data_IF_439689017168
#
_entry.id   IF_439689017168
#
_cell.length_a   1.000
_cell.length_b   1.000
_cell.length_c   1.000
_cell.angle_alpha   90.00
_cell.angle_beta   90.00
_cell.angle_gamma   90.00
#
_symmetry.space_group_name_H-M   'P 1'
#
loop_
_entity.id
_entity.type
_entity.pdbx_description
1 polymer ?
#
# COMPACT_ATOMS: atom_id res chain seq x y z
N UNK A 1 7.58 26.72 10.26
CA UNK A 1 7.82 24.99 10.31
C UNK A 1 7.29 24.77 11.89
N UNK A 2 7.12 23.74 12.39
CA UNK A 2 6.91 23.48 13.98
C UNK A 2 7.84 22.39 14.01
N UNK A 3 9.05 23.01 15.03
CA UNK A 3 9.51 22.86 16.06
C UNK A 3 9.69 21.26 16.58
N UNK A 4 10.21 20.08 15.48
CA UNK A 4 9.91 18.70 15.68
C UNK A 4 11.15 18.30 16.77
N UNK A 5 11.58 18.18 18.01
CA UNK A 5 12.43 18.03 18.83
C UNK A 5 12.84 16.35 18.58
N UNK A 6 14.21 15.96 17.77
CA UNK A 6 14.59 14.94 17.42
C UNK A 6 14.77 13.72 18.50
N UNK A 7 14.09 12.83 17.78
CA UNK A 7 14.08 11.34 18.58
C UNK A 7 12.99 11.41 19.80
N UNK A 8 11.80 12.46 19.17
CA UNK A 8 10.35 12.74 20.11
C UNK A 8 9.36 11.84 19.43
N UNK A 9 8.65 11.06 20.39
CA UNK A 9 7.10 10.20 20.08
C UNK A 9 6.53 11.12 19.13
N UNK A 10 6.81 12.30 19.02
CA UNK A 10 5.93 13.56 17.83
C UNK A 10 6.87 12.94 16.52
N UNK A 11 8.15 12.69 16.62
CA UNK A 11 8.93 12.85 15.45
C UNK A 11 8.89 11.02 15.07
N UNK A 12 8.54 9.90 15.87
CA UNK A 12 8.51 8.65 15.73
C UNK A 12 6.86 8.52 14.73
N UNK A 13 5.75 9.23 15.18
CA UNK A 13 5.04 8.94 14.54
C UNK A 13 4.72 9.68 13.18
N UNK A 14 5.22 11.03 12.73
CA UNK A 14 5.33 11.45 11.60
C UNK A 14 6.50 10.49 10.98
N UNK A 15 7.18 9.46 11.15
CA UNK A 15 8.24 8.87 10.54
C UNK A 15 7.27 7.55 10.00
N UNK A 16 6.37 6.80 10.77
CA UNK A 16 5.50 6.06 10.49
C UNK A 16 4.23 6.19 9.88
N UNK A 17 4.15 7.65 9.67
CA UNK A 17 3.11 7.71 8.58
C UNK A 17 1.75 7.54 8.43
N UNK A 18 0.97 7.80 9.70
CA UNK A 18 -0.43 7.42 9.99
C UNK A 18 -1.29 6.89 8.36
N UNK A 19 -1.02 8.33 7.93
CA UNK A 19 -1.88 8.39 6.51
C UNK A 19 -1.34 6.65 5.65
N UNK A 20 -0.77 6.18 5.78
CA UNK A 20 -0.53 5.29 4.60
C UNK A 20 -0.82 4.04 5.67
N UNK A 21 -1.26 3.85 6.97
CA UNK A 21 -1.65 2.92 7.74
C UNK A 21 -3.18 2.17 6.95
N UNK A 22 -3.95 3.71 6.78
CA UNK A 22 -5.08 2.47 6.34
C UNK A 22 -5.07 2.62 5.15
N UNK A 23 -4.13 2.83 3.91
CA UNK A 23 -4.12 1.87 3.14
C UNK A 23 -3.29 0.35 3.04
N UNK A 24 -3.03 0.28 4.36
CA UNK A 24 -2.59 -1.37 4.93
C UNK A 24 -3.63 -1.92 5.45
N UNK A 25 -4.61 -1.43 5.88
CA UNK A 25 -5.47 -1.66 6.47
C UNK A 25 -7.24 -2.21 5.48
N UNK A 26 -7.08 -1.62 4.58
CA UNK A 26 -7.64 -1.78 3.41
C UNK A 26 -7.87 -3.29 3.21
N UNK A 27 -6.32 -3.65 2.22
CA UNK A 27 -6.34 -5.33 2.21
C UNK A 27 -6.87 -6.40 3.36
N UNK A 28 -6.50 -5.90 4.39
CA UNK A 28 -7.11 -7.08 5.41
C UNK A 28 -8.53 -6.84 5.80
N UNK A 29 -8.84 -5.95 5.64
CA UNK A 29 -10.71 -5.71 5.99
C UNK A 29 -11.34 -6.26 5.06
N UNK A 30 -10.56 -6.38 3.43
CA UNK A 30 -11.51 -6.98 2.54
C UNK A 30 -11.10 -8.64 2.64
N UNK A 31 -9.30 -8.84 2.67
CA UNK A 31 -9.79 -10.49 3.33
C UNK A 31 -10.85 -10.83 4.27
N UNK A 32 -10.59 -10.37 5.30
CA UNK A 32 -11.65 -10.61 6.61
C UNK A 32 -13.24 -10.81 5.95
N UNK A 33 -13.55 -9.56 5.30
CA UNK A 33 -15.09 -9.68 4.54
C UNK A 33 -14.92 -11.16 4.12
N UNK A 34 -13.96 -11.49 2.68
CA UNK A 34 -14.20 -12.42 2.53
C UNK A 34 -14.39 -14.21 3.20
N UNK A 35 -13.58 -14.18 4.11
CA UNK A 35 -13.45 -14.58 5.15
C UNK A 35 -15.17 -14.81 6.11
N UNK A 36 -15.52 -13.92 6.42
CA UNK A 36 -16.81 -13.41 6.75
C UNK A 36 -17.74 -13.98 5.90
N UNK A 37 -17.70 -14.06 4.48
CA UNK A 37 -18.48 -14.47 3.54
C UNK A 37 -18.94 -15.61 3.43
N UNK A 38 -17.84 -16.05 3.53
CA UNK A 38 -17.88 -17.79 3.50
C UNK A 38 -18.18 -18.69 5.07
N UNK A 39 -18.43 -17.66 6.03
CA UNK A 39 -18.66 -18.50 7.21
C UNK A 39 -17.62 -18.81 8.24
N UNK A 40 -16.25 -17.88 7.94
CA UNK A 40 -14.93 -18.82 8.52
C UNK A 40 -14.15 -17.76 9.26
N UNK A 41 -14.99 -16.66 9.18
CA UNK A 41 -14.62 -15.34 9.84
C UNK A 41 -14.07 -15.53 11.43
N UNK A 42 -12.38 -15.39 11.72
CA UNK A 42 -11.88 -15.33 13.44
C UNK A 42 -11.33 -14.20 13.86
N UNK A 43 -11.63 -14.01 14.45
CA UNK A 43 -11.17 -12.80 15.58
C UNK A 43 -9.70 -12.62 15.86
N UNK A 44 -9.07 -13.22 16.42
CA UNK A 44 -7.50 -13.68 16.66
C UNK A 44 -6.79 -13.63 15.50
N UNK A 45 -6.63 -14.20 14.13
CA UNK A 45 -6.56 -14.51 13.22
C UNK A 45 -6.61 -13.07 12.07
N UNK A 46 -7.19 -12.33 12.57
CA UNK A 46 -7.80 -10.97 12.02
C UNK A 46 -6.84 -10.14 12.57
N UNK A 47 -6.87 -10.15 13.67
CA UNK A 47 -6.09 -9.15 14.66
C UNK A 47 -4.79 -9.15 14.49
N UNK A 48 -3.78 -10.56 14.17
CA UNK A 48 -2.71 -10.73 14.15
C UNK A 48 -2.59 -10.15 12.66
N UNK A 49 -3.42 -10.36 11.85
CA UNK A 49 -2.91 -10.15 10.29
C UNK A 49 -2.65 -8.51 10.70
N UNK A 50 -3.67 -7.71 10.94
CA UNK A 50 -3.99 -6.27 11.28
C UNK A 50 -2.51 -5.71 12.15
N UNK A 51 -2.01 -6.15 12.88
CA UNK A 51 -0.72 -6.23 13.32
C UNK A 51 0.59 -6.52 12.48
N UNK A 52 0.18 -7.49 12.01
CA UNK A 52 1.65 -7.79 11.04
C UNK A 52 1.36 -6.82 9.88
N UNK A 53 0.66 -6.56 9.07
CA UNK A 53 0.51 -5.52 8.23
C UNK A 53 0.75 -3.95 8.73
N UNK A 54 0.28 -3.18 9.83
CA UNK A 54 0.75 -2.11 10.14
C UNK A 54 2.14 -2.39 10.72
N UNK A 55 2.41 -3.22 11.22
CA UNK A 55 4.13 -3.45 11.58
C UNK A 55 4.63 -3.30 10.30
N UNK A 56 4.76 -4.24 9.34
CA UNK A 56 5.29 -4.20 7.89
C UNK A 56 5.17 -2.95 7.21
N UNK A 57 4.48 -2.21 7.08
CA UNK A 57 4.25 -0.94 6.69
C UNK A 57 4.95 0.28 7.33
N UNK A 58 5.02 0.29 8.59
CA UNK A 58 5.59 1.00 9.66
C UNK A 58 7.31 0.51 9.04
N UNK A 59 8.01 -0.35 9.28
CA UNK A 59 8.61 -1.09 8.82
C UNK A 59 9.42 -0.31 7.46
N UNK A 60 8.17 -1.04 6.28
CA UNK A 60 9.05 -0.31 5.03
C UNK A 60 8.84 1.55 5.09
N UNK A 61 8.12 2.14 5.54
CA UNK A 61 8.24 3.54 5.78
C UNK A 61 9.71 3.58 6.11
N UNK A 62 10.26 3.33 7.62
CA UNK A 62 11.78 3.44 8.01
C UNK A 62 12.40 3.48 7.24
N UNK A 63 12.17 2.05 6.62
CA UNK A 63 13.25 1.38 5.45
C UNK A 63 13.68 2.58 4.63
N UNK A 64 12.18 3.00 3.71
CA UNK A 64 12.88 4.01 2.66
C UNK A 64 13.42 5.34 3.01
N UNK A 65 13.14 5.85 4.58
CA UNK A 65 13.48 6.69 5.34
C UNK A 65 14.88 6.97 5.61
N UNK A 66 15.50 5.61 5.82
CA UNK A 66 17.14 5.48 5.90
C UNK A 66 17.46 5.62 5.28
N UNK A 67 17.10 4.71 4.01
CA UNK A 67 17.84 4.35 2.74
C UNK A 67 17.73 5.24 1.73
N UNK A 68 16.60 6.04 1.27
CA UNK A 68 16.27 7.19 0.50
C UNK A 68 17.50 8.23 1.25
N UNK A 69 17.53 8.83 2.75
CA UNK A 69 18.26 9.60 2.83
C UNK A 69 19.80 9.81 2.48
N UNK A 70 20.32 8.11 2.83
CA UNK A 70 21.99 7.49 2.62
C UNK A 70 22.28 8.02 0.67
N UNK A 71 21.23 7.52 0.16
CA UNK A 71 21.21 7.79 -1.03
C UNK A 71 21.68 9.20 -1.72
N UNK A 72 20.87 9.96 -0.85
CA UNK A 72 20.88 11.29 -1.38
C UNK A 72 19.42 12.21 -1.36
N UNK A 73 18.57 11.26 -2.08
CA UNK A 73 17.47 10.96 -3.15
C UNK A 73 16.29 11.80 -2.27
N UNK A 74 16.38 12.39 -0.78
CA UNK A 74 15.90 13.01 0.35
C UNK A 74 16.21 14.44 0.20
N UNK A 75 16.12 14.67 -1.21
CA UNK A 75 16.72 16.57 -1.45
C UNK A 75 15.81 17.59 -0.78
N UNK A 76 16.22 18.67 -0.66
CA UNK A 76 15.68 20.02 -0.28
C UNK A 76 14.32 20.21 -1.12
N UNK A 77 14.52 20.18 -2.51
CA UNK A 77 13.64 20.46 -3.50
C UNK A 77 12.66 19.40 -3.48
N UNK A 78 12.66 18.42 -2.84
CA UNK A 78 11.25 17.57 -2.69
C UNK A 78 10.29 17.30 -2.37
N UNK A 79 9.09 17.14 -3.45
CA UNK A 79 7.56 17.59 -3.34
C UNK A 79 6.65 16.66 -2.67
N UNK A 80 7.30 15.42 -2.06
CA UNK A 80 6.42 14.79 -1.41
C UNK A 80 6.49 15.18 0.31
N UNK A 81 5.80 14.42 0.95
CA UNK A 81 5.88 14.56 2.33
C UNK A 81 7.21 14.77 3.06
N UNK A 82 7.58 15.57 4.00
CA UNK A 82 8.89 15.33 4.64
C UNK A 82 9.38 14.48 5.34
N UNK A 83 10.59 14.02 5.58
CA UNK A 83 11.33 12.67 5.81
C UNK A 83 11.96 12.91 7.47
N UNK A 84 11.93 12.01 7.98
CA UNK A 84 12.13 12.07 9.17
C UNK A 84 13.83 12.42 9.49
N UNK A 85 14.87 11.83 8.76
CA UNK A 85 15.76 11.42 8.48
C UNK A 85 16.33 12.86 7.91
N UNK A 86 15.54 13.01 6.87
CA UNK A 86 16.32 14.61 6.19
C UNK A 86 15.99 15.49 6.55
N UNK A 87 15.21 15.76 7.73
CA UNK A 87 14.47 16.59 8.60
C UNK A 87 15.52 16.78 9.75
N UNK A 88 16.23 16.03 10.06
CA UNK A 88 17.09 15.77 11.66
C UNK A 88 16.20 15.53 12.65
N UNK A 89 15.02 14.95 12.51
CA UNK A 89 13.72 14.44 13.21
C UNK A 89 13.71 12.71 13.90
N UNK A 90 14.73 12.23 13.50
CA UNK A 90 15.23 10.88 13.89
C UNK A 90 17.12 10.93 13.53
N UNK A 91 17.41 10.90 14.67
CA UNK A 91 19.13 10.25 13.60
C UNK A 91 19.31 8.78 13.25
N UNK A 92 20.32 8.80 12.30
CA UNK A 92 20.49 7.48 11.72
C UNK A 92 20.60 6.34 12.40
N UNK A 93 20.90 6.75 13.50
CA UNK A 93 21.43 5.37 14.62
C UNK A 93 20.26 5.38 15.32
N UNK A 94 19.09 6.05 15.32
CA UNK A 94 17.97 5.60 16.45
C UNK A 94 17.11 5.03 14.87
N UNK A 95 16.98 5.58 13.78
CA UNK A 95 16.00 5.06 12.86
C UNK A 95 16.40 3.02 12.49
N UNK A 96 17.59 3.10 12.39
CA UNK A 96 18.37 1.59 12.24
C UNK A 96 17.53 0.89 13.72
N UNK A 97 18.01 1.28 14.57
CA UNK A 97 16.97 0.47 15.64
C UNK A 97 15.70 0.21 15.46
N UNK A 98 14.86 1.30 15.02
CA UNK A 98 13.70 1.47 14.51
C UNK A 98 13.27 0.34 13.82
N UNK A 99 13.79 0.41 12.72
CA UNK A 99 13.96 -0.71 11.41
C UNK A 99 14.02 -2.33 12.42
N UNK A 100 14.91 -2.49 12.98
CA UNK A 100 15.33 -3.99 13.65
C UNK A 100 14.23 -4.18 14.48
N UNK A 101 13.41 -3.21 15.15
CA UNK A 101 12.11 -3.29 15.96
C UNK A 101 10.78 -3.35 15.64
N UNK A 102 10.99 -2.67 14.63
CA UNK A 102 9.34 -3.08 14.15
C UNK A 102 9.45 -4.54 12.69
N UNK A 103 10.99 -4.70 12.30
CA UNK A 103 11.01 -6.17 11.69
C UNK A 103 10.75 -7.33 12.19
N UNK A 104 11.43 -7.19 13.72
CA UNK A 104 11.21 -8.09 15.17
C UNK A 104 9.77 -7.96 15.14
N UNK A 105 9.49 -7.19 15.71
CA UNK A 105 7.61 -7.12 16.14
C UNK A 105 6.55 -7.39 14.70
N UNK A 106 7.74 -7.47 13.35
CA UNK A 106 6.42 -7.72 12.18
C UNK A 106 6.67 -9.43 11.94
N UNK A 107 8.19 -10.28 12.33
CA UNK A 107 8.69 -11.75 12.91
C UNK A 107 7.85 -12.26 13.74
N UNK A 108 7.34 -11.68 14.97
CA UNK A 108 6.76 -12.22 15.83
C UNK A 108 5.10 -12.54 15.33
N UNK A 109 4.75 -11.03 14.87
CA UNK A 109 3.35 -11.60 14.57
C UNK A 109 2.90 -12.44 13.47
N UNK A 110 3.92 -12.66 12.27
CA UNK A 110 3.88 -13.66 11.38
C UNK A 110 4.28 -15.07 11.75
N UNK A 111 5.12 -15.12 12.91
CA UNK A 111 5.29 -16.03 13.88
C UNK A 111 4.06 -17.02 14.67
N UNK A 112 3.27 -16.07 14.96
CA UNK A 112 1.61 -16.41 15.68
C UNK A 112 0.99 -16.58 15.24
N UNK A 113 1.05 -15.94 13.55
CA UNK A 113 -0.37 -16.41 12.38
C UNK A 113 0.16 -17.88 11.94
N UNK A 114 1.36 -18.04 12.22
CA UNK A 114 1.77 -19.69 11.88
C UNK A 114 0.55 -21.03 12.24
N UNK A 115 0.21 -20.71 13.62
CA UNK A 115 -0.99 -21.29 14.39
C UNK A 115 -2.28 -21.26 13.65
N UNK A 116 -2.74 -20.42 12.73
CA UNK A 116 -4.15 -20.40 11.71
C UNK A 116 -3.55 -21.01 10.78
N UNK A 117 -2.58 -20.38 10.14
CA UNK A 117 -2.12 -20.59 8.37
C UNK A 117 -1.22 -21.75 8.20
N UNK A 118 -0.29 -21.97 8.81
CA UNK A 118 0.31 -23.31 8.62
C UNK A 118 1.65 -22.91 8.29
N UNK A 119 3.15 -23.80 8.12
CA UNK A 119 4.02 -23.37 8.21
C UNK A 119 4.06 -23.24 6.53
N UNK A 120 3.34 -23.44 5.55
CA UNK A 120 3.13 -23.07 4.14
C UNK A 120 3.42 -21.94 3.96
N UNK A 121 3.07 -20.99 4.25
CA UNK A 121 3.12 -19.45 5.24
C UNK A 121 4.50 -18.47 5.28
N UNK A 122 5.77 -19.46 5.78
CA UNK A 122 6.55 -19.06 6.04
C UNK A 122 7.70 -18.40 5.22
N UNK A 123 7.57 -19.05 3.79
CA UNK A 123 8.06 -18.47 2.75
C UNK A 123 7.28 -17.19 2.96
N UNK A 124 6.05 -16.94 2.83
CA UNK A 124 5.47 -15.77 2.58
C UNK A 124 5.83 -14.31 3.61
N UNK A 125 6.09 -14.84 4.37
CA UNK A 125 6.25 -13.77 5.34
C UNK A 125 8.18 -13.46 4.83
N UNK A 126 8.82 -14.26 4.60
CA UNK A 126 9.93 -14.31 4.57
C UNK A 126 10.12 -13.34 2.98
N UNK A 127 9.80 -13.55 2.06
CA UNK A 127 8.87 -12.43 1.26
C UNK A 127 8.62 -10.80 1.47
N UNK A 128 7.92 -10.69 2.31
CA UNK A 128 7.91 -9.54 2.66
C UNK A 128 8.50 -9.06 3.52
N UNK A 129 9.34 -9.57 4.57
CA UNK A 129 10.56 -8.62 4.77
C UNK A 129 12.04 -8.19 3.84
N UNK A 130 12.01 -9.24 3.05
CA UNK A 130 12.89 -9.58 2.16
C UNK A 130 12.92 -8.34 1.21
N UNK A 131 11.45 -8.40 0.81
CA UNK A 131 10.78 -7.16 -0.36
C UNK A 131 11.02 -5.85 0.16
N UNK A 132 10.79 -5.82 1.45
CA UNK A 132 10.68 -4.15 2.33
C UNK A 132 11.44 -4.00 2.25
N UNK A 133 13.23 -4.57 2.28
CA UNK A 133 14.52 -3.66 2.17
C UNK A 133 14.73 -3.58 0.35
N UNK A 134 14.30 -4.88 -0.27
CA UNK A 134 15.14 -4.60 -1.99
C UNK A 134 13.87 -3.55 -2.59
N UNK A 135 13.29 -2.90 -1.77
CA UNK A 135 11.99 -2.14 -2.30
C UNK A 135 13.31 -0.98 -2.90
N UNK A 136 13.73 -0.33 -1.99
CA UNK A 136 14.96 0.75 -1.65
C UNK A 136 16.44 0.83 -1.53
N UNK A 137 16.29 -0.50 -0.48
CA UNK A 137 18.29 -1.23 -0.25
C UNK A 137 18.71 -1.68 -1.28
N UNK A 138 19.96 -1.85 -0.84
CA UNK A 138 20.97 -2.89 -1.76
C UNK A 138 21.24 -2.29 -3.26
N UNK A 139 22.16 -3.21 -3.93
CA UNK A 139 22.67 -2.50 -5.27
C UNK A 139 21.88 -2.21 -6.24
N UNK A 140 20.39 -3.28 -6.26
CA UNK A 140 19.42 -3.08 -7.40
C UNK A 140 18.01 -2.72 -7.05
N UNK A 141 17.75 -1.92 -6.17
CA UNK A 141 16.79 -1.12 -5.44
C UNK A 141 15.43 -1.09 -6.59
N UNK A 142 14.45 -2.17 -6.28
CA UNK A 142 13.68 -2.59 -7.34
C UNK A 142 12.54 -1.12 -7.43
N UNK A 143 12.34 0.16 -6.74
CA UNK A 143 11.59 1.18 -6.91
C UNK A 143 12.48 1.96 -7.85
N UNK A 144 13.61 1.89 -8.30
CA UNK A 144 14.56 2.36 -8.88
C UNK A 144 14.23 2.09 -10.23
N UNK A 145 13.94 0.88 -10.62
CA UNK A 145 13.77 -0.20 -11.78
C UNK A 145 12.50 -0.95 -12.66
N UNK A 146 11.46 0.06 -11.67
CA UNK A 146 10.34 0.24 -12.49
C UNK A 146 9.63 -0.94 -11.93
N UNK A 147 9.75 -1.85 -11.12
CA UNK A 147 9.21 -2.08 -10.43
C UNK A 147 8.25 -2.43 -9.65
N UNK A 148 8.01 -0.96 -9.03
CA UNK A 148 7.30 -0.65 -7.96
C UNK A 148 5.72 -0.43 -8.01
N UNK A 149 5.23 -0.76 -8.97
CA UNK A 149 3.65 -1.10 -9.49
C UNK A 149 3.39 -2.78 -9.53
N UNK A 150 4.17 -3.47 -9.77
CA UNK A 150 3.96 -4.91 -9.42
C UNK A 150 4.17 -5.25 -8.11
N UNK A 151 4.84 -4.91 -7.20
CA UNK A 151 5.35 -4.89 -6.01
C UNK A 151 4.22 -4.69 -5.35
N UNK A 152 3.37 -3.44 -5.33
CA UNK A 152 1.94 -3.12 -4.87
C UNK A 152 0.75 -3.69 -4.90
N UNK A 153 1.01 -3.94 -6.60
CA UNK A 153 -0.03 -5.29 -7.23
C UNK A 153 0.24 -5.99 -5.69
N UNK A 154 1.46 -6.81 -5.62
CA UNK A 154 1.35 -8.26 -4.81
C UNK A 154 1.33 -7.24 -3.65
N UNK A 155 2.36 -6.87 -2.55
CA UNK A 155 2.21 -7.01 -1.75
C UNK A 155 1.21 -5.63 -1.06
N UNK A 156 0.07 -5.14 -1.84
CA UNK A 156 -1.23 -4.93 -1.08
C UNK A 156 -2.82 -5.22 -1.75
N UNK A 157 -2.08 -6.03 -2.49
CA UNK A 157 -3.23 -7.16 -2.81
C UNK A 157 -3.37 -8.82 -2.62
N UNK A 158 -2.55 -9.44 -3.69
CA UNK A 158 -2.40 -10.50 -3.33
C UNK A 158 -2.08 -11.08 -1.94
N UNK A 159 -1.02 -10.45 -1.25
CA UNK A 159 -0.51 -10.81 0.35
C UNK A 159 -1.66 -10.72 1.45
N UNK A 160 -1.78 -9.05 0.99
CA UNK A 160 -2.58 -8.89 2.63
C UNK A 160 -3.98 -9.86 2.40
N UNK A 161 -4.43 -9.37 1.42
CA UNK A 161 -6.18 -9.76 0.78
C UNK A 161 -6.24 -11.39 0.83
N UNK A 162 -5.14 -11.77 0.31
CA UNK A 162 -5.38 -13.87 0.08
C UNK A 162 -4.94 -14.41 1.50
N UNK A 163 -3.88 -13.64 1.96
CA UNK A 163 -3.08 -14.05 2.95
C UNK A 163 -3.83 -14.34 4.20
N UNK A 164 -4.85 -13.19 4.19
CA UNK A 164 -5.95 -12.72 5.18
C UNK A 164 -6.59 -13.96 5.53
N UNK A 165 -7.66 -13.95 4.05
CA UNK A 165 -8.58 -15.00 3.68
C UNK A 165 -7.90 -16.34 3.89
N UNK A 166 -6.86 -16.67 3.50
CA UNK A 166 -6.58 -18.13 3.45
C UNK A 166 -5.91 -18.55 5.22
N UNK A 167 -5.45 -17.58 5.95
CA UNK A 167 -5.12 -17.65 7.36
C UNK A 167 -6.90 -18.31 8.12
N UNK A 168 -8.26 -18.10 7.26
CA UNK A 168 -9.26 -18.17 8.09
C UNK A 168 -9.97 -19.85 7.60
N UNK A 169 -9.54 -19.94 6.76
CA UNK A 169 -10.03 -21.17 5.73
C UNK A 169 -9.38 -21.94 5.01
N UNK A 170 -8.09 -21.75 5.02
CA UNK A 170 -7.12 -22.61 4.06
C UNK A 170 -7.61 -23.01 3.02
N UNK A 171 -8.32 -22.10 2.13
CA UNK A 171 -8.51 -21.80 1.17
C UNK A 171 -8.55 -21.13 -0.07
N UNK A 172 -8.09 -21.07 -1.47
CA UNK A 172 -8.01 -19.97 -2.18
C UNK A 172 -8.84 -19.92 -3.43
N UNK A 173 -9.95 -18.58 -3.66
CA UNK A 173 -11.01 -19.54 -4.81
C UNK A 173 -10.74 -17.79 -5.32
N UNK A 174 -11.65 -18.15 -6.63
CA UNK A 174 -11.56 -16.86 -7.58
C UNK A 174 -11.97 -15.78 -7.09
N UNK A 175 -12.93 -15.89 -5.98
CA UNK A 175 -13.33 -14.34 -5.65
C UNK A 175 -12.18 -14.08 -4.55
N UNK A 176 -11.39 -14.86 -4.13
CA UNK A 176 -10.36 -13.87 -3.26
C UNK A 176 -9.37 -13.60 -4.61
N UNK A 177 -9.30 -13.90 -6.07
CA UNK A 177 -8.36 -13.81 -7.07
C UNK A 177 -8.56 -12.41 -7.08
N UNK A 178 -9.77 -12.27 -7.31
CA UNK A 178 -10.47 -11.13 -7.83
C UNK A 178 -10.18 -9.85 -6.82
N UNK A 179 -10.51 -10.01 -5.48
CA UNK A 179 -10.75 -9.74 -4.52
C UNK A 179 -8.68 -9.02 -4.64
N UNK A 180 -7.92 -10.18 -4.21
CA UNK A 180 -6.79 -9.78 -4.54
C UNK A 180 -5.78 -8.67 -5.80
N UNK A 181 -6.75 -9.11 -7.17
CA UNK A 181 -6.15 -7.88 -7.90
C UNK A 181 -6.84 -6.76 -8.07
N UNK A 182 -8.18 -6.53 -7.51
CA UNK A 182 -9.12 -5.32 -7.56
C UNK A 182 -8.49 -4.39 -6.61
N UNK A 183 -8.20 -5.06 -5.26
CA UNK A 183 -7.60 -3.88 -3.89
C UNK A 183 -5.93 -3.57 -4.88
N UNK A 184 -5.29 -4.71 -5.37
CA UNK A 184 -3.65 -4.13 -6.02
C UNK A 184 -3.71 -2.96 -6.62
N UNK A 185 -4.73 -3.28 -8.03
CA UNK A 185 -4.77 -2.08 -8.86
C UNK A 185 -5.46 -0.99 -7.93
N UNK A 186 -5.85 -0.90 -7.18
CA UNK A 186 -6.51 1.03 -6.51
C UNK A 186 -5.38 1.22 -5.15
N UNK A 187 -4.67 0.11 -5.03
CA UNK A 187 -3.56 0.34 -3.84
C UNK A 187 -2.35 1.23 -4.92
N UNK A 188 -2.09 0.97 -6.26
CA UNK A 188 -1.52 1.14 -6.92
C UNK A 188 -1.99 2.65 -7.12
N UNK A 189 -2.75 3.31 -7.18
CA UNK A 189 -3.10 4.79 -7.80
C UNK A 189 -2.08 5.60 -6.63
N UNK A 190 -2.25 5.12 -5.68
CA UNK A 190 -0.98 6.18 -4.97
C UNK A 190 0.65 5.96 -4.88
N UNK A 191 0.73 4.98 -5.35
CA UNK A 191 1.98 4.86 -6.51
C UNK A 191 2.40 5.61 -7.44
N UNK A 192 1.26 5.46 -8.71
CA UNK A 192 0.72 6.42 -9.37
C UNK A 192 1.20 7.43 -9.47
N UNK A 193 0.30 7.86 -8.37
CA UNK A 193 0.10 9.74 -8.42
C UNK A 193 1.42 10.09 -7.62
N UNK A 194 1.85 9.56 -6.75
CA UNK A 194 3.89 9.51 -6.31
C UNK A 194 4.80 10.17 -7.75
N UNK A 195 4.76 8.83 -8.46
CA UNK A 195 5.47 9.07 -9.55
C UNK A 195 5.14 9.89 -10.72
N UNK A 196 4.05 10.39 -10.75
CA UNK A 196 3.54 10.99 -11.27
C UNK A 196 3.96 12.59 -11.01
N UNK A 197 4.03 13.12 -9.98
CA UNK A 197 4.33 14.27 -9.15
C UNK A 197 5.53 14.29 -9.09
N UNK A 198 6.33 13.06 -8.78
CA UNK A 198 8.02 13.12 -8.19
C UNK A 198 8.45 12.51 -9.81
N UNK A 199 8.12 12.70 -10.50
CA UNK A 199 8.75 12.04 -11.92
C UNK A 199 9.83 13.30 -12.68
N UNK A 200 10.02 14.50 -12.47
CA UNK A 200 11.23 15.41 -12.95
C UNK A 200 12.48 15.31 -11.82
N UNK A 201 11.85 14.95 -10.65
CA UNK A 201 12.86 14.80 -9.41
C UNK A 201 13.26 12.88 -9.73
N UNK A 202 12.52 12.15 -10.11
CA UNK A 202 12.82 10.76 -10.37
C UNK A 202 13.52 10.23 -11.57
N UNK A 203 13.34 10.92 -12.34
CA UNK A 203 14.29 11.11 -13.40
C UNK A 203 15.79 11.81 -13.48
N UNK A 204 15.78 12.84 -12.40
CA UNK A 204 17.33 13.53 -12.10
C UNK A 204 17.59 12.01 -11.33
N UNK A 205 17.15 11.63 -10.33
CA UNK A 205 17.62 10.70 -9.44
C UNK A 205 17.60 9.53 -10.18
N UNK A 206 17.98 9.24 -11.40
CA UNK A 206 18.17 7.68 -12.14
C UNK A 206 17.17 6.90 -12.11
N UNK A 207 15.85 6.75 -11.03
CA UNK A 207 14.69 6.36 -11.09
C UNK A 207 13.99 5.73 -12.37
N UNK A 208 13.50 4.53 -13.05
CA UNK A 208 12.59 4.47 -14.14
C UNK A 208 11.44 4.31 -14.06
N UNK A 209 10.92 4.68 -12.93
CA UNK A 209 9.51 4.52 -12.83
C UNK A 209 9.07 4.26 -14.25
N UNK A 210 7.67 4.14 -14.35
CA UNK A 210 6.39 4.05 -15.45
C UNK A 210 6.07 5.48 -15.97
N UNK A 211 6.03 6.27 -15.36
CA UNK A 211 5.97 7.64 -15.38
C UNK A 211 7.18 8.31 -16.20
N UNK A 212 8.08 8.13 -15.66
CA UNK A 212 9.93 8.52 -16.36
C UNK A 212 10.10 7.64 -17.67
N UNK A 213 9.21 6.45 -18.13
CA UNK A 213 9.28 5.62 -18.71
C UNK A 213 8.54 6.01 -20.29
N UNK A 214 7.44 6.27 -19.83
CA UNK A 214 6.71 6.32 -21.24
C UNK A 214 5.90 7.70 -21.22
N UNK A 215 6.14 8.90 -19.81
CA UNK A 215 5.95 10.13 -19.56
C UNK A 215 4.65 10.59 -18.77
N UNK A 216 4.53 12.00 -19.20
CA UNK A 216 3.29 12.09 -18.17
C UNK A 216 2.14 11.68 -18.21
N UNK A 217 1.47 11.73 -19.80
CA UNK A 217 0.55 11.31 -20.67
C UNK A 217 -0.02 9.68 -20.05
N UNK A 218 1.21 8.91 -20.29
CA UNK A 218 0.57 7.42 -19.55
C UNK A 218 0.82 7.43 -18.12
N UNK A 219 0.91 8.11 -17.36
CA UNK A 219 0.90 8.26 -15.90
C UNK A 219 -0.51 8.34 -15.25
N UNK A 220 -1.02 9.83 -16.46
CA UNK A 220 -2.42 9.98 -16.25
C UNK A 220 -3.44 9.01 -16.59
N UNK A 221 -3.32 8.51 -17.71
CA UNK A 221 -4.23 7.67 -18.44
C UNK A 221 -3.64 6.18 -17.62
N UNK A 222 -2.59 5.44 -17.00
CA UNK A 222 -2.81 4.48 -15.78
C UNK A 222 -3.12 4.86 -14.89
N UNK A 223 -3.13 6.23 -14.01
CA UNK A 223 -4.15 6.00 -12.95
C UNK A 223 -5.38 5.71 -13.18
N UNK A 224 -5.96 7.00 -14.08
CA UNK A 224 -7.48 6.41 -14.90
C UNK A 224 -8.20 4.99 -14.69
N UNK A 225 -7.06 4.23 -15.79
CA UNK A 225 -7.72 3.06 -16.33
C UNK A 225 -7.39 2.04 -14.99
N UNK A 226 -6.64 1.82 -14.31
CA UNK A 226 -6.10 0.99 -12.74
C UNK A 226 -7.81 1.24 -11.89
N UNK A 227 -8.26 2.34 -11.73
CA UNK A 227 -9.22 2.84 -11.09
C UNK A 227 -10.16 1.64 -11.74
N UNK A 228 -11.01 1.83 -13.30
CA UNK A 228 -11.60 1.83 -13.99
C UNK A 228 -11.40 0.10 -13.93
N UNK A 229 -10.39 -0.45 -14.24
CA UNK A 229 -10.39 -1.94 -14.05
C UNK A 229 -10.14 -2.83 -12.81
N UNK A 230 -9.91 -1.86 -11.55
CA UNK A 230 -10.52 -2.24 -10.52
C UNK A 230 -11.86 -2.95 -10.06
N UNK A 231 -12.38 -1.97 -10.38
CA UNK A 231 -14.26 -1.97 -11.00
C UNK A 231 -14.47 -2.89 -11.48
N UNK A 232 -14.20 -3.32 -13.22
CA UNK A 232 -14.10 -3.62 -13.96
C UNK A 232 -14.03 -5.51 -13.32
N UNK A 233 -12.94 -5.47 -12.73
CA UNK A 233 -13.18 -6.45 -12.12
C UNK A 233 -14.12 -7.50 -11.07
N UNK A 234 -14.43 -6.31 -10.45
CA UNK A 234 -15.56 -6.85 -9.68
C UNK A 234 -17.13 -7.07 -10.42
N UNK A 235 -16.77 -6.76 -11.77
CA UNK A 235 -18.36 -7.22 -11.93
C UNK A 235 -18.13 -8.88 -12.05
N UNK A 236 -17.31 -9.55 -11.98
CA UNK A 236 -17.25 -11.15 -11.79
C UNK A 236 -18.30 -12.04 -10.82
N UNK A 237 -18.40 -10.47 -9.66
CA UNK A 237 -19.19 -11.53 -8.63
C UNK A 237 -20.23 -11.55 -8.79
N UNK A 238 -20.82 -10.67 -9.56
CA UNK A 238 -22.52 -10.84 -10.13
C UNK A 238 -22.59 -12.37 -10.51
N UNK A 239 -21.17 -12.66 -11.00
CA UNK A 239 -22.05 -14.46 -11.80
C UNK A 239 -21.94 -15.21 -10.56
N UNK A 240 -21.17 -15.05 -9.84
CA UNK A 240 -21.52 -15.84 -8.46
C UNK A 240 -22.04 -15.29 -7.71
N UNK A 241 -22.99 -14.78 -7.71
CA UNK A 241 -24.45 -14.54 -6.62
C UNK A 241 -23.87 -13.39 -5.62
N UNK A 242 -23.19 -12.72 -5.78
CA UNK A 242 -22.58 -11.22 -4.87
C UNK A 242 -22.93 -10.29 -5.87
N UNK A 243 -23.97 -9.95 -5.79
CA UNK A 243 -24.95 -8.81 -6.98
C UNK A 243 -23.84 -7.75 -6.48
N UNK A 244 -24.43 -7.56 -5.01
CA UNK A 244 -23.76 -6.15 -4.47
C UNK A 244 -22.67 -6.41 -4.22
N UNK A 245 -21.76 -7.10 -3.87
CA UNK A 245 -19.66 -7.29 -4.41
C UNK A 245 -19.81 -6.26 -5.66
N UNK A 246 -20.43 -6.47 -6.79
CA UNK A 246 -20.14 -5.83 -8.15
C UNK A 246 -20.42 -4.64 -7.99
N UNK A 247 -22.06 -4.23 -7.28
CA UNK A 247 -22.67 -3.13 -7.90
C UNK A 247 -22.09 -1.73 -7.05
N UNK A 248 -21.75 -2.28 -5.35
CA UNK A 248 -20.91 -0.83 -4.76
C UNK A 248 -20.02 -0.57 -4.96
N UNK A 249 -18.97 -1.31 -5.72
CA UNK A 249 -17.64 -0.42 -5.90
C UNK A 249 -18.04 0.26 -7.06
N UNK A 250 -18.59 -0.15 -7.86
CA UNK A 250 -18.97 1.34 -9.44
C UNK A 250 -19.10 2.68 -8.20
N UNK A 251 -19.64 3.34 -7.27
CA UNK A 251 -19.45 4.00 -6.47
C UNK A 251 -18.21 4.69 -6.21
N UNK A 252 -17.27 4.09 -5.97
CA UNK A 252 -15.90 4.56 -6.17
C UNK A 252 -15.31 5.61 -7.10
N UNK A 253 -15.74 5.29 -8.88
CA UNK A 253 -15.51 5.88 -9.98
C UNK A 253 -15.81 7.35 -9.41
N UNK A 254 -17.10 7.35 -9.04
CA UNK A 254 -17.34 9.15 -8.79
C UNK A 254 -16.16 9.74 -7.92
N UNK A 255 -15.60 9.65 -6.94
CA UNK A 255 -14.78 10.16 -6.20
C UNK A 255 -13.47 9.98 -7.43
N UNK A 256 -12.96 8.63 -7.58
CA UNK A 256 -11.76 8.27 -8.70
C UNK A 256 -11.72 9.33 -9.88
N UNK A 257 -12.67 9.53 -10.59
CA UNK A 257 -12.56 10.48 -11.38
C UNK A 257 -12.71 12.26 -11.29
N UNK A 258 -13.39 12.30 -10.01
CA UNK A 258 -13.09 13.52 -9.74
C UNK A 258 -11.70 14.00 -9.31
N UNK A 259 -11.25 13.13 -8.98
CA UNK A 259 -9.53 13.22 -8.10
C UNK A 259 -8.68 12.84 -9.46
N UNK A 260 -8.79 12.66 -10.47
CA UNK A 260 -7.92 12.32 -11.42
C UNK A 260 -8.21 13.17 -12.59
N UNK A 261 -9.73 13.74 -12.90
CA UNK A 261 -9.57 16.17 -12.94
C UNK A 261 -8.21 16.74 -12.33
N UNK A 262 -8.54 16.26 -11.05
CA UNK A 262 -7.97 17.12 -10.35
C UNK A 262 -6.18 17.04 -10.39
N UNK A 263 -5.93 15.78 -10.30
CA UNK A 263 -4.03 15.56 -10.61
C UNK A 263 -3.86 16.23 -12.16
N UNK A 264 -5.45 16.34 -13.42
CA UNK A 264 -4.68 16.28 -14.34
C UNK A 264 -4.44 17.98 -14.63
N UNK A 265 -5.29 18.65 -13.82
CA UNK A 265 -5.68 20.03 -13.43
C UNK A 265 -4.27 20.93 -12.72
N UNK A 266 -4.02 20.16 -11.92
CA UNK A 266 -3.11 20.54 -11.39
C UNK A 266 -1.66 20.23 -11.76
N UNK A 267 -1.24 19.32 -12.29
CA UNK A 267 -0.31 18.82 -13.25
C UNK A 267 1.34 18.63 -12.23
N UNK A 268 1.23 19.54 -11.58
CA UNK A 268 2.97 18.93 -11.12
C UNK A 268 3.09 20.15 -9.75
N UNK A 269 4.12 19.71 -9.29
CA UNK A 269 4.38 20.46 -7.94
C UNK A 269 3.60 19.69 -6.41
N UNK A 270 4.08 20.64 -5.30
CA UNK A 270 3.60 20.16 -3.96
C UNK A 270 2.12 20.33 -3.75
N UNK A 271 1.13 21.06 -4.92
CA UNK A 271 -0.13 20.50 -4.62
C UNK A 271 -1.00 19.47 -4.74
N UNK A 272 -0.10 18.44 -5.43
CA UNK A 272 -0.55 17.23 -5.76
C UNK A 272 -0.48 16.34 -4.44
N UNK A 273 -0.37 16.76 -2.94
CA UNK A 273 -0.06 16.25 -2.24
C UNK A 273 -1.76 16.21 -1.31
N UNK A 274 -2.27 17.07 -1.88
CA UNK A 274 -3.61 16.94 -1.72
C UNK A 274 -4.24 16.32 -2.55
N UNK A 275 -4.39 15.66 -3.72
CA UNK A 275 -4.95 15.16 -4.49
C UNK A 275 -4.26 13.76 -3.99
N UNK A 276 -3.25 13.09 -3.63
CA UNK A 276 -2.47 12.19 -2.67
C UNK A 276 -3.60 11.51 -1.27
N UNK A 277 -3.99 12.53 -0.63
CA UNK A 277 -4.91 12.27 0.53
C UNK A 277 -6.17 11.64 -0.24
N UNK A 278 -6.62 12.52 -0.95
CA UNK A 278 -7.99 12.48 -1.34
C UNK A 278 -8.06 10.90 -2.23
N UNK A 279 -6.55 10.59 -2.87
CA UNK A 279 -6.43 8.91 -3.57
C UNK A 279 -6.49 8.17 -2.55
N UNK A 280 -5.81 7.96 -0.89
CA UNK A 280 -5.97 7.40 -0.28
C UNK A 280 -7.02 7.78 0.37
N UNK A 281 -7.89 8.07 0.76
CA UNK A 281 -9.43 8.04 1.43
C UNK A 281 -10.01 7.25 0.08
N UNK A 282 -9.63 7.28 -1.10
CA UNK A 282 -10.52 6.88 -2.22
C UNK A 282 -10.48 5.28 -2.21
N UNK A 283 -9.21 4.70 -1.69
CA UNK A 283 -8.87 3.43 -1.78
C UNK A 283 -9.67 2.79 -0.37
N UNK A 284 -9.56 3.43 0.69
CA UNK A 284 -10.50 2.97 1.92
C UNK A 284 -12.08 3.06 1.49
N UNK A 285 -12.20 3.98 0.92
CA UNK A 285 -13.60 3.72 0.18
C UNK A 285 -13.96 2.68 -0.53
N UNK A 286 -12.77 2.13 -1.51
CA UNK A 286 -13.01 1.29 -2.59
C UNK A 286 -13.83 -0.35 -1.63
N UNK A 287 -12.35 -0.33 -0.78
CA UNK A 287 -11.82 -1.59 0.57
C UNK A 287 -13.38 -1.74 0.83
N UNK A 288 -14.07 -0.49 1.81
CA UNK A 288 -15.58 -1.03 2.40
C UNK A 288 -17.02 -1.31 1.44
N UNK A 289 -16.80 -0.53 -0.04
CA UNK A 289 -17.47 -0.68 -0.38
C UNK A 289 -17.56 -2.31 -0.93
N UNK A 290 -16.55 -2.71 -0.88
CA UNK A 290 -16.55 -4.04 -1.51
C UNK A 290 -16.72 -5.00 -0.53
N UNK A 291 -16.22 -4.94 0.57
CA UNK A 291 -16.20 -5.80 1.86
C UNK A 291 -17.86 -5.63 2.01
N UNK A 292 -18.33 -4.44 2.42
CA UNK A 292 -19.76 -4.07 2.30
C UNK A 292 -20.58 -5.26 1.40
N UNK A 293 -20.19 -5.01 0.12
CA UNK A 293 -21.02 -6.14 -0.70
C UNK A 293 -21.34 -7.52 -0.79
N UNK A 294 -19.71 -7.96 -0.41
CA UNK A 294 -19.17 -9.08 0.01
C UNK A 294 -20.10 -9.51 1.32
N UNK A 295 -20.09 -9.07 2.19
CA UNK A 295 -20.93 -9.69 3.53
C UNK A 295 -22.37 -9.23 3.35
N UNK A 296 -22.53 -8.50 2.44
CA UNK A 296 -24.78 -8.34 2.36
C UNK A 296 -25.17 -9.16 0.88
N UNK A 297 -24.28 -9.93 0.12
CA UNK A 297 -25.15 -10.76 -0.79
C UNK A 297 -25.10 -12.10 -0.24
#
# INVERSE_FOLDING_TARGET
MENVRTNSIKAWILAARPKTLAAAATPVLLGCALAYTDGTFQWIPALLCFLFAFSMQIDANFINDYYDFLKGSDREDRLGPERACAQGWITLSAMKKGMIITTLLSCIWGLLLLKYCGLEMIPVGMLCVLFAFLYTAGPYPLAYHGWGDVLVIVFFGFVPVGCTYYTMTHDWTWNVTIACAACGLVSDLLLMLNNYRDREQDKISGKRTLVVRFGEPAGRWAYLILGILAVGLCSFYAFNGHLLASLLPVVFLIPHFTTWREMVRIFQGKALNVVLGKTARNIVWFGLLLSLGLMLS
#
